data_IF_617085286845
#
_entry.id   IF_617085286845
#
_cell.length_a   1.000
_cell.length_b   1.000
_cell.length_c   1.000
_cell.angle_alpha   90.00
_cell.angle_beta   90.00
_cell.angle_gamma   90.00
#
_symmetry.space_group_name_H-M   'P 1'
#
loop_
_entity.id
_entity.type
_entity.pdbx_description
1 polymer ?
#
# COMPACT_ATOMS: atom_id res chain seq x y z
N UNK A 1 71.16 5.98 24.31
CA UNK A 1 70.20 6.11 22.92
C UNK A 1 68.89 4.85 22.65
N UNK A 2 68.18 5.04 23.30
CA UNK A 2 66.68 4.04 22.82
C UNK A 2 65.69 4.23 23.51
N UNK A 3 65.02 5.61 22.60
CA UNK A 3 63.17 5.69 23.11
C UNK A 3 62.74 5.30 21.82
N UNK A 4 61.98 4.26 22.66
CA UNK A 4 61.30 3.36 21.31
C UNK A 4 59.71 3.56 21.64
N UNK A 5 58.70 4.34 21.02
CA UNK A 5 57.88 4.85 21.59
C UNK A 5 56.38 3.36 21.56
N UNK A 6 56.11 3.15 23.15
CA UNK A 6 55.05 2.51 22.96
C UNK A 6 53.69 3.40 22.07
N UNK A 7 53.53 2.88 20.56
CA UNK A 7 52.08 3.54 19.73
C UNK A 7 51.17 2.86 21.20
N UNK A 8 50.40 3.72 22.17
CA UNK A 8 49.29 3.29 22.69
C UNK A 8 48.25 2.96 21.68
N UNK A 9 48.08 2.41 21.03
CA UNK A 9 46.87 2.23 20.08
C UNK A 9 45.34 2.23 20.55
N UNK A 10 45.01 3.69 20.70
CA UNK A 10 43.07 4.19 21.45
C UNK A 10 42.74 4.06 20.28
N UNK A 11 42.15 2.84 19.87
CA UNK A 11 40.92 2.74 19.34
C UNK A 11 40.16 3.11 20.42
N UNK A 12 39.57 3.96 20.31
CA UNK A 12 37.93 4.59 21.05
C UNK A 12 37.13 3.60 20.23
N UNK A 13 36.69 2.83 20.32
CA UNK A 13 35.24 1.96 19.79
C UNK A 13 34.50 2.78 19.30
N UNK A 14 34.36 3.53 18.31
CA UNK A 14 33.02 4.62 18.00
C UNK A 14 31.09 4.12 18.16
N UNK A 15 30.87 3.06 18.79
CA UNK A 15 29.88 2.33 18.89
C UNK A 15 28.81 2.41 19.14
N UNK A 16 28.25 2.97 19.89
CA UNK A 16 27.35 3.20 20.60
C UNK A 16 26.23 4.39 20.61
N UNK A 17 27.43 5.80 20.85
CA UNK A 17 26.55 7.01 20.82
C UNK A 17 26.21 6.76 18.92
N UNK A 18 27.03 7.31 18.11
CA UNK A 18 26.48 6.92 16.48
C UNK A 18 25.49 5.89 15.98
N UNK A 19 25.90 4.36 16.61
CA UNK A 19 24.06 3.77 16.55
C UNK A 19 22.86 3.81 17.42
N UNK A 20 22.95 4.80 17.78
CA UNK A 20 21.83 5.57 18.60
C UNK A 20 21.22 6.62 18.03
N UNK A 21 22.25 7.77 17.35
CA UNK A 21 21.95 8.95 16.63
C UNK A 21 21.33 8.50 14.98
N UNK A 22 21.99 7.51 14.99
CA UNK A 22 21.84 6.63 13.53
C UNK A 22 20.12 6.43 13.64
N UNK A 23 19.75 5.67 14.81
CA UNK A 23 18.41 4.86 14.94
C UNK A 23 17.72 5.96 15.10
N UNK A 24 17.99 7.42 15.77
CA UNK A 24 16.84 7.96 15.70
C UNK A 24 16.99 9.00 14.67
N UNK A 25 17.72 9.54 14.02
CA UNK A 25 17.40 9.84 12.82
C UNK A 25 16.75 8.65 11.65
N UNK A 26 17.11 7.79 11.73
CA UNK A 26 15.93 7.18 11.21
C UNK A 26 15.12 6.83 11.07
N UNK A 27 14.63 6.93 12.34
CA UNK A 27 12.74 7.24 12.87
C UNK A 27 12.09 8.82 11.60
N UNK A 28 13.41 9.49 11.88
CA UNK A 28 13.26 10.80 11.52
C UNK A 28 13.15 10.94 9.81
N UNK A 29 13.54 9.70 9.02
CA UNK A 29 13.64 10.01 7.96
C UNK A 29 12.04 10.11 7.35
N UNK A 30 12.16 11.08 6.34
CA UNK A 30 10.84 11.22 5.50
C UNK A 30 9.76 9.68 5.44
N UNK A 31 10.93 9.08 4.29
CA UNK A 31 10.20 7.77 4.00
C UNK A 31 10.03 6.87 4.86
N UNK A 32 10.69 7.16 6.38
CA UNK A 32 9.70 5.88 7.19
C UNK A 32 8.45 6.51 7.62
N UNK A 33 8.19 7.89 8.03
CA UNK A 33 7.05 8.60 8.56
C UNK A 33 6.19 8.22 7.66
N UNK A 34 6.50 8.53 6.04
CA UNK A 34 5.43 7.94 5.05
C UNK A 34 4.91 6.95 4.69
N UNK A 35 5.84 5.97 5.26
CA UNK A 35 5.54 3.79 4.99
C UNK A 35 4.47 4.08 6.18
N UNK A 36 5.07 4.63 7.49
CA UNK A 36 3.69 4.91 8.89
C UNK A 36 2.11 5.04 8.13
N UNK A 37 2.33 6.47 7.74
CA UNK A 37 1.32 7.05 7.43
C UNK A 37 0.38 6.22 6.16
N UNK A 38 1.31 5.11 5.45
CA UNK A 38 0.49 4.66 4.34
C UNK A 38 -0.18 3.45 4.82
N UNK A 39 0.62 2.66 6.04
CA UNK A 39 -0.28 1.31 6.86
C UNK A 39 -1.01 2.24 7.56
N UNK A 40 -0.87 3.16 8.48
CA UNK A 40 -2.20 3.61 8.99
C UNK A 40 -3.52 3.99 8.36
N UNK A 41 -3.24 4.47 7.74
CA UNK A 41 -4.33 4.64 6.42
C UNK A 41 -4.82 3.57 5.78
N UNK A 42 -4.35 2.78 5.22
CA UNK A 42 -4.50 1.17 4.52
C UNK A 42 -5.47 1.07 5.71
N UNK A 43 -4.69 0.05 6.90
CA UNK A 43 -5.33 -0.14 8.03
C UNK A 43 -6.90 0.40 8.73
N UNK A 44 -6.78 1.82 8.76
CA UNK A 44 -8.15 2.20 8.92
C UNK A 44 -9.32 2.50 8.10
N UNK A 45 -8.93 2.81 6.97
CA UNK A 45 -9.69 2.55 5.92
C UNK A 45 -10.11 1.44 5.74
N UNK A 46 -9.31 0.30 5.82
CA UNK A 46 -9.93 -0.90 5.82
C UNK A 46 -10.86 -0.98 6.42
N UNK A 47 -10.78 -0.98 7.91
CA UNK A 47 -11.50 -1.68 8.92
C UNK A 47 -12.63 -0.53 8.93
N UNK A 48 -12.38 0.74 8.92
CA UNK A 48 -13.89 1.41 8.57
C UNK A 48 -14.85 1.02 7.54
N UNK A 49 -14.45 0.68 5.95
CA UNK A 49 -15.10 0.19 5.31
C UNK A 49 -15.69 -1.05 5.29
N UNK A 50 -15.24 -1.63 5.99
CA UNK A 50 -15.46 -3.35 6.26
C UNK A 50 -16.32 -3.31 6.96
N UNK A 51 -16.48 -2.33 8.52
CA UNK A 51 -17.45 -2.17 9.32
C UNK A 51 -18.97 -1.40 8.45
N UNK A 52 -18.75 -0.15 8.11
CA UNK A 52 -19.76 0.40 7.10
C UNK A 52 -20.21 -0.90 6.31
N UNK A 53 -19.70 -1.87 5.38
CA UNK A 53 -20.29 -3.11 4.67
C UNK A 53 -20.74 -3.59 5.41
N UNK A 54 -20.08 -4.25 6.66
CA UNK A 54 -21.47 -5.18 7.68
C UNK A 54 -22.64 -4.36 8.41
N UNK A 55 -22.36 -3.02 8.25
CA UNK A 55 -23.67 -2.26 8.80
C UNK A 55 -24.70 -2.18 7.52
N UNK A 56 -24.27 -2.71 6.61
CA UNK A 56 -25.25 -2.03 5.39
C UNK A 56 -25.19 -0.20 5.25
N UNK A 57 -24.00 0.19 5.14
CA UNK A 57 -24.12 1.50 5.25
C UNK A 57 -23.24 1.97 3.46
N UNK A 58 -22.43 0.80 3.14
CA UNK A 58 -22.32 0.81 1.66
C UNK A 58 -23.12 1.34 0.78
N UNK A 59 -22.36 1.35 -0.69
CA UNK A 59 -23.19 1.27 -1.66
C UNK A 59 -22.91 -0.51 -1.99
N UNK A 60 -23.86 -1.27 -1.55
CA UNK A 60 -23.63 -2.56 -1.65
C UNK A 60 -24.16 -3.20 -2.85
N UNK A 61 -25.07 -2.36 -3.66
CA UNK A 61 -25.28 -2.58 -5.17
C UNK A 61 -24.31 -2.45 -5.99
N UNK A 62 -23.01 -1.66 -5.92
CA UNK A 62 -21.51 -1.15 -6.65
C UNK A 62 -20.79 -2.30 -6.39
N UNK A 63 -20.29 -2.50 -4.82
CA UNK A 63 -19.74 -3.41 -4.24
C UNK A 63 -20.30 -5.12 -4.99
N UNK A 64 -21.41 -5.14 -4.46
CA UNK A 64 -22.21 -6.93 -4.92
C UNK A 64 -21.93 -6.99 -6.40
N UNK A 65 -22.23 -5.98 -7.18
CA UNK A 65 -21.84 -5.87 -8.27
C UNK A 65 -20.52 -6.89 -9.09
N UNK A 66 -19.73 -6.16 -8.34
CA UNK A 66 -17.98 -6.57 -8.61
C UNK A 66 -17.53 -7.75 -8.03
N UNK A 67 -17.99 -8.01 -7.00
CA UNK A 67 -18.17 -9.37 -6.48
C UNK A 67 -18.81 -10.62 -7.07
N UNK A 68 -20.11 -10.64 -7.11
CA UNK A 68 -20.95 -11.38 -8.20
C UNK A 68 -20.28 -11.85 -9.17
N UNK A 69 -19.88 -10.48 -9.84
CA UNK A 69 -18.90 -11.04 -11.76
C UNK A 69 -17.74 -11.99 -11.25
N UNK A 70 -17.34 -11.42 -9.90
CA UNK A 70 -15.68 -11.87 -10.61
C UNK A 70 -16.24 -13.83 -10.07
N UNK A 71 -16.61 -13.49 -8.72
CA UNK A 71 -17.29 -14.86 -8.40
C UNK A 71 -17.93 -16.22 -9.32
N UNK A 72 -18.60 -15.55 -10.51
CA UNK A 72 -19.46 -15.98 -11.23
C UNK A 72 -18.31 -16.46 -12.84
N UNK A 73 -17.39 -15.22 -12.53
CA UNK A 73 -15.89 -15.47 -13.75
C UNK A 73 -15.48 -16.82 -12.97
N UNK A 74 -15.20 -17.01 -11.84
CA UNK A 74 -14.20 -18.27 -11.75
C UNK A 74 -15.00 -19.29 -11.55
N UNK A 75 -16.45 -19.26 -11.51
CA UNK A 75 -17.10 -20.57 -11.99
C UNK A 75 -17.72 -20.68 -13.52
N UNK A 76 -16.73 -19.86 -13.58
CA UNK A 76 -17.10 -20.43 -15.91
C UNK A 76 -18.12 -19.42 -16.04
N UNK A 77 -18.93 -18.66 -15.08
CA UNK A 77 -19.69 -17.65 -16.22
C UNK A 77 -18.82 -16.08 -16.22
N UNK A 78 -18.37 -15.86 -16.95
CA UNK A 78 -17.30 -14.65 -17.98
C UNK A 78 -18.35 -13.40 -17.31
N UNK A 79 -18.18 -12.60 -16.35
CA UNK A 79 -18.14 -11.37 -15.84
C UNK A 79 -20.01 -11.30 -15.42
N UNK A 80 -20.89 -12.40 -15.55
CA UNK A 80 -22.44 -12.42 -14.96
C UNK A 80 -22.46 -11.73 -14.00
N UNK A 81 -23.58 -10.86 -14.12
CA UNK A 81 -24.29 -10.43 -12.77
C UNK A 81 -25.58 -10.02 -13.04
N UNK A 82 -26.29 -10.23 -11.86
CA UNK A 82 -28.07 -10.36 -11.34
C UNK A 82 -28.81 -9.35 -11.34
N UNK A 83 -27.62 -8.23 -10.95
CA UNK A 83 -28.61 -6.73 -9.75
C UNK A 83 -28.77 -6.25 -10.78
N UNK A 84 -28.94 -6.06 -12.22
CA UNK A 84 -29.62 -4.74 -12.78
C UNK A 84 -29.98 -5.84 -14.16
N UNK A 85 -30.95 -6.47 -13.92
CA UNK A 85 -31.72 -6.85 -15.17
C UNK A 85 -32.40 -5.63 -16.25
N UNK A 86 -32.60 -6.17 -17.39
CA UNK A 86 -32.05 -7.33 -17.95
C UNK A 86 -30.34 -7.59 -18.40
N UNK A 87 -29.94 -6.44 -17.67
CA UNK A 87 -28.61 -6.55 -18.12
C UNK A 87 -27.24 -7.50 -17.22
N UNK A 88 -27.03 -8.65 -18.23
CA UNK A 88 -26.36 -9.68 -17.41
C UNK A 88 -24.86 -10.00 -17.18
N UNK A 89 -24.30 -9.23 -18.25
CA UNK A 89 -22.51 -9.34 -18.40
C UNK A 89 -22.25 -7.58 -17.82
N UNK A 90 -21.33 -7.37 -17.07
CA UNK A 90 -20.62 -6.59 -16.49
C UNK A 90 -20.12 -5.55 -17.46
N UNK A 91 -19.57 -6.53 -18.60
CA UNK A 91 -19.17 -5.76 -19.73
C UNK A 91 -19.83 -4.74 -20.75
N UNK A 92 -21.50 -4.57 -20.46
CA UNK A 92 -22.60 -3.52 -20.80
C UNK A 92 -22.56 -2.41 -20.01
N UNK A 93 -21.88 -2.39 -19.19
CA UNK A 93 -21.65 -0.97 -18.54
C UNK A 93 -20.48 -0.33 -17.82
N UNK A 94 -19.74 -1.40 -17.32
CA UNK A 94 -18.25 -1.18 -17.24
C UNK A 94 -17.01 -2.02 -17.77
N UNK A 95 -15.58 -1.72 -18.53
CA UNK A 95 -14.78 -2.58 -18.56
C UNK A 95 -13.69 -2.36 -17.75
N UNK A 96 -13.85 -3.48 -17.11
CA UNK A 96 -12.76 -3.15 -15.75
C UNK A 96 -11.67 -4.36 -16.05
N UNK A 97 -10.58 -4.62 -17.09
CA UNK A 97 -9.73 -5.40 -17.00
C UNK A 97 -9.08 -5.80 -15.83
N UNK A 98 -8.58 -5.15 -14.98
CA UNK A 98 -8.09 -5.01 -13.61
C UNK A 98 -8.39 -6.23 -12.38
N UNK A 99 -10.08 -5.93 -12.95
CA UNK A 99 -10.74 -7.22 -11.86
C UNK A 99 -10.40 -8.50 -12.03
N UNK A 100 -10.10 -8.82 -13.39
CA UNK A 100 -9.69 -10.46 -13.76
C UNK A 100 -8.63 -10.98 -13.03
N UNK A 101 -8.27 -9.85 -12.38
CA UNK A 101 -6.84 -9.98 -11.59
C UNK A 101 -7.32 -10.55 -10.06
N UNK A 102 -7.88 -10.55 -9.65
CA UNK A 102 -8.93 -11.26 -8.50
C UNK A 102 -9.65 -12.36 -8.55
N UNK A 103 -9.66 -12.79 -9.68
CA UNK A 103 -10.61 -14.32 -9.92
C UNK A 103 -9.61 -15.37 -9.37
N UNK A 104 -8.48 -15.67 -9.58
CA UNK A 104 -7.83 -16.56 -8.96
C UNK A 104 -7.66 -16.56 -6.87
N UNK A 105 -8.28 -15.30 -6.62
CA UNK A 105 -8.35 -15.26 -4.83
C UNK A 105 -9.96 -16.35 -4.45
N UNK A 106 -10.95 -16.05 -5.61
CA UNK A 106 -12.20 -16.54 -5.30
C UNK A 106 -11.78 -18.48 -5.56
N UNK A 107 -10.97 -18.66 -6.45
CA UNK A 107 -10.73 -20.37 -7.14
C UNK A 107 -9.49 -21.07 -5.36
N UNK A 108 -8.95 -19.16 -4.20
CA UNK A 108 -8.06 -19.96 -2.87
C UNK A 108 -9.20 -20.33 -2.08
N UNK A 109 -10.38 -19.46 -2.36
CA UNK A 109 -11.62 -19.27 -1.14
C UNK A 109 -11.55 -17.95 -0.34
N UNK A 110 -10.70 -17.64 -0.76
CA UNK A 110 -10.12 -15.67 -0.54
C UNK A 110 -10.64 -14.80 -0.92
N UNK A 111 -11.42 -14.85 -1.84
CA UNK A 111 -12.29 -13.88 -2.76
C UNK A 111 -13.75 -13.68 -1.56
N UNK A 112 -13.61 -12.21 -1.37
CA UNK A 112 -14.67 -11.81 -0.92
C UNK A 112 -14.81 -10.34 -0.72
N UNK A 113 -16.02 -9.52 -0.92
CA UNK A 113 -16.24 -8.51 -0.63
C UNK A 113 -15.27 -7.41 0.28
N UNK A 114 -15.10 -7.91 1.72
CA UNK A 114 -13.76 -7.68 2.24
C UNK A 114 -12.58 -7.23 1.46
N UNK A 115 -12.32 -8.48 0.84
CA UNK A 115 -10.75 -8.40 0.31
C UNK A 115 -10.67 -7.66 -1.02
N UNK A 116 -11.85 -6.75 -1.40
CA UNK A 116 -12.04 -5.74 -2.37
C UNK A 116 -11.84 -4.66 -1.66
N UNK A 117 -12.18 -3.91 -0.25
CA UNK A 117 -12.23 -3.09 0.05
C UNK A 117 -10.92 -2.50 0.92
N UNK A 118 -10.46 -4.25 1.22
CA UNK A 118 -8.68 -3.85 1.38
C UNK A 118 -8.01 -3.46 0.51
N UNK A 119 -8.24 -4.19 -0.64
CA UNK A 119 -7.34 -3.95 -1.73
C UNK A 119 -7.41 -2.59 -2.27
N UNK A 120 -8.44 -1.78 -2.27
CA UNK A 120 -9.02 -0.70 -2.68
C UNK A 120 -8.46 0.22 -1.92
N UNK A 121 -8.24 0.23 -0.40
CA UNK A 121 -7.53 1.14 0.47
C UNK A 121 -6.41 0.94 0.73
N UNK A 122 -5.97 0.11 0.52
CA UNK A 122 -4.01 -0.39 0.14
C UNK A 122 -3.70 0.57 -1.48
N UNK A 123 -4.41 0.29 -2.51
CA UNK A 123 -3.90 1.26 -3.82
C UNK A 123 -4.29 2.80 -3.75
N UNK A 124 -5.35 3.07 -2.58
CA UNK A 124 -5.14 4.55 -2.57
C UNK A 124 -4.19 4.85 -1.27
N UNK A 125 -3.58 4.27 -0.19
CA UNK A 125 -2.91 4.41 0.24
C UNK A 125 -1.50 5.12 -0.31
N UNK A 126 -1.21 3.48 -1.44
CA UNK A 126 -0.08 3.17 -1.93
C UNK A 126 0.34 4.76 -2.73
N UNK A 127 -0.62 5.28 -3.55
CA UNK A 127 -0.67 6.71 -4.29
C UNK A 127 0.15 7.70 -3.68
N UNK A 128 0.20 7.37 -2.05
CA UNK A 128 1.11 8.44 -1.64
C UNK A 128 2.58 7.81 -1.89
N UNK A 129 3.21 7.32 -2.22
CA UNK A 129 4.66 6.80 -2.81
C UNK A 129 4.96 7.42 -3.85
N UNK A 130 4.13 7.36 -5.29
CA UNK A 130 4.81 8.16 -6.19
C UNK A 130 4.83 9.65 -6.15
N UNK A 131 4.04 9.98 -4.95
CA UNK A 131 3.78 11.60 -4.70
C UNK A 131 4.64 11.98 -3.56
N UNK A 132 5.17 11.24 -3.27
CA UNK A 132 6.42 11.92 -2.13
C UNK A 132 7.73 11.50 -3.17
N UNK A 133 7.71 10.61 -4.04
CA UNK A 133 8.78 10.36 -4.62
C UNK A 133 8.85 11.52 -5.99
N UNK A 134 7.95 12.32 -6.39
CA UNK A 134 7.52 13.52 -7.19
C UNK A 134 8.36 14.95 -6.54
N UNK A 135 7.33 14.60 -5.06
CA UNK A 135 7.95 16.23 -4.53
C UNK A 135 9.37 16.13 -4.17
N UNK A 136 9.96 14.90 -3.72
CA UNK A 136 11.27 14.95 -3.25
C UNK A 136 12.07 15.17 -4.58
N UNK A 137 11.77 15.19 -5.94
CA UNK A 137 12.35 15.57 -7.43
C UNK A 137 12.50 16.53 -7.63
N UNK A 138 11.28 17.54 -7.39
CA UNK A 138 11.14 18.57 -7.41
C UNK A 138 11.61 20.00 -6.00
N UNK A 139 11.40 19.65 -4.56
CA UNK A 139 11.91 20.52 -3.06
C UNK A 139 13.10 19.66 -3.05
N UNK A 140 14.13 19.33 -3.77
CA UNK A 140 15.91 19.05 -2.85
C UNK A 140 16.32 19.98 -3.60
N UNK A 141 17.06 20.61 -2.41
CA UNK A 141 17.70 22.06 -2.77
C UNK A 141 18.90 21.90 -4.17
N UNK A 142 18.79 22.58 -5.10
CA UNK A 142 19.26 23.31 -6.03
C UNK A 142 20.81 23.18 -5.82
N UNK A 143 21.89 22.15 -5.46
CA UNK A 143 23.02 22.36 -4.67
C UNK A 143 23.31 23.86 -5.97
N UNK A 144 24.04 24.43 -5.12
CA UNK A 144 25.06 25.61 -6.23
C UNK A 144 25.92 24.75 -6.77
N UNK A 145 26.29 25.34 -7.73
CA UNK A 145 27.47 24.85 -9.19
C UNK A 145 28.51 25.79 -8.41
N UNK A 146 29.78 25.21 -7.38
CA UNK A 146 30.58 26.16 -7.51
C UNK A 146 30.92 26.02 -8.87
N UNK A 147 31.23 27.18 -9.62
CA UNK A 147 32.44 27.53 -10.65
C UNK A 147 33.10 29.00 -10.37
#
# INVERSE_FOLDING_TARGET
>A
MTSDERVVNNQTKPDALDSSLRSLLAIHSPSIILVGIIIAFALFFSALAIQQHRAFLTNGLDLGNVDQALWNTAQGRFLQFTLMAPVESRLALHVEPILLFFVPFYWLNLGSPQLLLIVQATVVALGAWPLYQIARLHLSPIQPSNH
#
